data_IF_589802100295
#
_entry.id   IF_589802100295
#
_cell.length_a   1.000
_cell.length_b   1.000
_cell.length_c   1.000
_cell.angle_alpha   90.00
_cell.angle_beta   90.00
_cell.angle_gamma   90.00
#
_symmetry.space_group_name_H-M   'P 1'
#
loop_
_entity.id
_entity.type
_entity.pdbx_description
1 polymer ?
#
# COMPACT_ATOMS: atom_id res chain seq x y z
N UNK A 1 -29.20 16.18 -11.21
CA UNK A 1 -28.89 16.67 -9.68
C UNK A 1 -27.76 16.20 -9.78
N UNK A 2 -26.89 17.69 -9.32
CA UNK A 2 -25.52 18.09 -9.11
C UNK A 2 -25.11 17.52 -8.09
N UNK A 3 -23.83 17.30 -7.58
CA UNK A 3 -23.32 17.15 -6.13
C UNK A 3 -21.50 17.60 -6.56
N UNK A 4 -20.77 18.20 -5.38
CA UNK A 4 -19.36 17.52 -5.42
C UNK A 4 -19.11 16.01 -5.26
N UNK A 5 -18.19 16.03 -5.76
CA UNK A 5 -17.27 14.65 -6.01
C UNK A 5 -17.09 14.74 -4.42
N UNK A 6 -16.50 15.55 -3.47
CA UNK A 6 -15.83 14.99 -2.54
C UNK A 6 -17.40 14.39 -1.22
N UNK A 7 -18.34 14.84 -1.72
CA UNK A 7 -19.48 13.70 -0.95
C UNK A 7 -19.98 12.79 -1.63
N UNK A 8 -19.28 12.52 -2.63
CA UNK A 8 -19.59 10.72 -3.25
C UNK A 8 -18.34 9.93 -2.79
N UNK A 9 -17.15 10.75 -2.65
CA UNK A 9 -15.69 9.94 -2.03
C UNK A 9 -16.41 9.88 -0.06
N UNK A 10 -17.10 10.67 0.41
CA UNK A 10 -16.90 10.36 1.78
C UNK A 10 -18.03 8.82 1.80
N UNK A 11 -19.38 9.44 0.80
CA UNK A 11 -19.98 7.92 0.73
C UNK A 11 -19.56 6.88 0.34
N UNK A 12 -18.49 6.76 -0.34
CA UNK A 12 -17.74 5.52 -0.72
C UNK A 12 -17.08 5.15 -0.10
N UNK A 13 -15.89 5.57 0.83
CA UNK A 13 -15.06 5.94 1.97
C UNK A 13 -15.94 5.19 3.76
N UNK A 14 -16.87 5.35 3.35
CA UNK A 14 -17.96 5.18 4.67
C UNK A 14 -19.05 4.10 4.51
N UNK A 15 -19.17 3.83 3.02
CA UNK A 15 -19.86 2.66 3.18
C UNK A 15 -19.96 1.36 2.13
N UNK A 16 -18.66 1.64 1.36
CA UNK A 16 -18.77 0.62 -0.05
C UNK A 16 -18.26 -0.88 0.70
N UNK A 17 -18.62 -1.67 0.03
CA UNK A 17 -17.77 -3.01 0.32
C UNK A 17 -16.73 -3.02 0.67
N UNK A 18 -15.41 -3.79 1.78
CA UNK A 18 -14.69 -3.79 1.41
C UNK A 18 -14.47 -4.99 1.57
N UNK A 19 -14.15 -6.01 0.42
CA UNK A 19 -14.30 -7.45 0.09
C UNK A 19 -13.61 -7.89 1.49
N UNK A 20 -14.93 -9.05 1.72
CA UNK A 20 -14.67 -10.04 3.21
C UNK A 20 -13.54 -10.63 2.76
N UNK A 21 -12.76 -10.73 3.68
CA UNK A 21 -11.66 -11.98 3.42
C UNK A 21 -12.17 -13.30 3.81
N UNK A 22 -13.38 -13.46 4.51
CA UNK A 22 -13.77 -14.90 4.77
C UNK A 22 -14.02 -15.61 3.14
N UNK A 23 -14.42 -15.51 2.48
CA UNK A 23 -14.70 -16.60 1.69
C UNK A 23 -13.62 -16.56 1.06
N UNK A 24 -12.66 -15.88 0.54
CA UNK A 24 -11.39 -15.45 0.07
C UNK A 24 -9.87 -16.77 0.64
N UNK A 25 -10.40 -16.21 2.10
CA UNK A 25 -8.83 -17.29 3.03
C UNK A 25 -8.82 -18.75 2.23
N UNK A 26 -9.80 -19.68 1.87
CA UNK A 26 -9.68 -20.55 1.18
C UNK A 26 -8.80 -20.59 -0.65
N UNK A 27 -8.51 -19.82 -0.43
CA UNK A 27 -7.78 -19.42 -2.28
C UNK A 27 -6.30 -19.21 -2.50
N UNK A 28 -6.05 -18.80 -3.43
CA UNK A 28 -4.20 -18.36 -3.85
C UNK A 28 -4.61 -16.31 -3.07
N UNK A 29 -3.48 -15.81 -2.70
CA UNK A 29 -3.68 -14.19 -2.01
C UNK A 29 -4.25 -13.67 -3.51
N UNK A 30 -5.27 -12.74 -3.03
CA UNK A 30 -6.13 -12.43 -3.86
C UNK A 30 -5.68 -10.67 -3.52
N UNK A 31 -5.26 -9.96 -4.72
CA UNK A 31 -5.37 -8.95 -4.86
C UNK A 31 -6.28 -7.88 -4.70
N UNK A 32 -6.62 -6.86 -3.89
CA UNK A 32 -7.56 -5.88 -3.83
C UNK A 32 -7.29 -5.12 -4.87
N UNK A 33 -8.85 -4.60 -5.32
CA UNK A 33 -9.12 -3.52 -6.80
C UNK A 33 -8.22 -2.36 -6.38
N UNK A 34 -7.72 -1.57 -6.79
CA UNK A 34 -7.75 -0.25 -6.74
C UNK A 34 -9.19 0.36 -7.03
N UNK A 35 -10.00 0.76 -6.00
CA UNK A 35 -11.15 1.50 -6.63
C UNK A 35 -11.14 2.51 -7.42
N UNK A 36 -10.48 3.44 -7.02
CA UNK A 36 -9.92 4.53 -7.47
C UNK A 36 -9.94 4.17 -9.41
N UNK A 37 -9.68 3.22 -10.03
CA UNK A 37 -9.07 3.09 -11.23
C UNK A 37 -10.72 2.13 -11.72
N UNK A 38 -11.13 1.58 -10.60
CA UNK A 38 -12.39 0.66 -11.48
C UNK A 38 -13.48 1.34 -11.69
N UNK A 39 -13.95 2.51 -11.13
CA UNK A 39 -14.94 3.45 -11.66
C UNK A 39 -16.55 2.86 -10.77
N UNK A 40 -16.51 2.04 -10.02
CA UNK A 40 -17.74 1.69 -9.59
C UNK A 40 -17.33 0.85 -8.21
N UNK A 41 -18.36 1.09 -7.40
CA UNK A 41 -17.91 0.48 -6.06
C UNK A 41 -19.75 -0.26 -5.50
N UNK A 42 -19.34 -1.03 -5.30
CA UNK A 42 -20.22 -2.05 -4.02
C UNK A 42 -20.56 -1.62 -3.22
N UNK A 43 -21.88 -1.54 -2.30
CA UNK A 43 -22.51 -0.82 -1.39
C UNK A 43 -23.47 -2.47 -0.97
N UNK A 44 -23.80 -2.36 0.15
CA UNK A 44 -24.68 -2.98 1.33
C UNK A 44 -26.34 -2.71 0.52
N UNK A 45 -26.57 -1.99 0.20
CA UNK A 45 -27.71 -1.22 -0.71
C UNK A 45 -27.82 -0.72 -1.76
N UNK A 46 -27.03 -1.19 -2.65
CA UNK A 46 -26.70 -1.13 -3.93
C UNK A 46 -25.53 -0.84 -4.96
N UNK A 47 -25.49 -0.21 -6.08
CA UNK A 47 -23.73 -0.09 -6.81
C UNK A 47 -23.84 1.08 -7.52
N UNK A 48 -22.80 1.59 -7.03
CA UNK A 48 -22.53 3.00 -7.91
C UNK A 48 -21.33 2.55 -8.85
N UNK A 49 -21.99 2.98 -10.23
CA UNK A 49 -20.80 3.73 -10.99
C UNK A 49 -20.40 4.58 -12.05
N UNK A 50 -19.56 5.55 -12.04
CA UNK A 50 -19.49 6.64 -12.53
C UNK A 50 -18.42 6.75 -13.94
N UNK A 51 -19.34 7.75 -14.70
CA UNK A 51 -18.44 7.92 -16.24
C UNK A 51 -18.10 9.18 -16.34
N UNK A 52 -16.81 9.62 -17.21
CA UNK A 52 -16.95 10.44 -17.66
C UNK A 52 -17.19 10.90 -18.73
N UNK A 53 -17.43 12.09 -19.16
CA UNK A 53 -18.08 12.62 -20.75
C UNK A 53 -17.65 14.28 -20.93
N UNK A 54 -16.53 14.01 -21.66
CA UNK A 54 -16.06 15.19 -21.45
C UNK A 54 -15.17 15.76 -20.24
N UNK A 55 -15.79 16.73 -19.94
CA UNK A 55 -15.09 17.39 -18.26
C UNK A 55 -16.18 17.13 -17.26
N UNK A 56 -16.88 16.46 -17.61
CA UNK A 56 -18.50 16.05 -16.64
C UNK A 56 -17.76 14.81 -16.67
N UNK A 57 -18.19 14.20 -14.83
CA UNK A 57 -17.99 13.13 -14.62
C UNK A 57 -19.85 12.75 -14.13
N UNK A 58 -19.80 11.70 -14.28
CA UNK A 58 -21.59 11.29 -14.44
C UNK A 58 -21.58 9.83 -13.37
N UNK A 59 -22.37 9.63 -12.32
CA UNK A 59 -22.97 8.92 -11.40
C UNK A 59 -24.28 8.00 -11.48
N UNK A 60 -24.15 6.75 -11.99
CA UNK A 60 -25.33 5.88 -12.02
C UNK A 60 -25.30 5.29 -10.26
N UNK A 61 -26.24 4.92 -9.83
CA UNK A 61 -26.71 4.32 -8.80
C UNK A 61 -27.77 3.18 -9.14
N UNK A 62 -27.72 2.14 -8.76
CA UNK A 62 -28.34 0.63 -9.07
C UNK A 62 -28.99 0.39 -7.81
N UNK A 63 -29.86 0.58 -7.08
CA UNK A 63 -30.13 0.66 -5.72
C UNK A 63 -30.82 -1.05 -5.94
N UNK A 64 -30.57 -1.42 -4.46
CA UNK A 64 -30.63 -2.43 -3.58
C UNK A 64 -32.02 -3.01 -3.87
N UNK A 65 -32.33 -4.39 -3.51
CA UNK A 65 -33.64 -4.33 -2.72
C UNK A 65 -34.47 -3.37 -1.81
N UNK A 66 -35.89 -3.33 -1.61
CA UNK A 66 -36.43 -2.63 -0.45
C UNK A 66 -35.92 -2.70 0.40
N UNK A 67 -35.67 -4.11 0.90
CA UNK A 67 -34.95 -4.77 2.57
C UNK A 67 -33.86 -3.79 2.56
N UNK A 68 -32.53 -3.73 1.45
CA UNK A 68 -31.64 -3.48 1.72
C UNK A 68 -31.57 -1.71 1.95
N UNK A 69 -32.34 -1.29 1.09
CA UNK A 69 -32.82 -0.10 1.12
C UNK A 69 -33.12 0.33 2.44
N UNK A 70 -33.86 -0.18 3.03
CA UNK A 70 -34.54 -0.07 4.48
C UNK A 70 -33.80 -0.12 5.40
N UNK A 71 -32.58 -1.14 5.31
CA UNK A 71 -31.51 -1.54 6.56
C UNK A 71 -30.90 0.02 7.00
N UNK A 72 -30.92 -0.25 8.48
CA UNK A 72 -29.68 0.86 8.66
C UNK A 72 -28.61 0.85 8.22
N UNK A 73 -28.08 2.28 8.11
CA UNK A 73 -26.54 2.41 7.56
C UNK A 73 -25.52 2.55 8.07
N UNK A 74 -23.98 1.35 8.14
CA UNK A 74 -23.84 1.21 8.71
C UNK A 74 -22.21 1.56 8.31
N UNK A 75 -21.43 2.69 8.82
CA UNK A 75 -20.20 3.12 8.30
C UNK A 75 -19.14 2.15 8.48
N UNK A 76 -18.12 1.90 7.90
CA UNK A 76 -17.18 0.73 7.97
C UNK A 76 -17.34 -0.57 8.11
N UNK A 77 -18.62 -0.93 7.52
CA UNK A 77 -19.29 -2.28 8.07
C UNK A 77 -18.68 -2.89 9.32
N UNK A 78 -18.27 -3.90 9.21
CA UNK A 78 -17.93 -4.97 10.65
C UNK A 78 -16.98 -3.78 11.53
N UNK A 79 -16.19 -3.69 10.66
CA UNK A 79 -14.81 -2.79 11.31
C UNK A 79 -15.51 -1.61 12.27
N UNK A 80 -16.57 -0.61 12.03
CA UNK A 80 -17.20 0.21 12.26
C UNK A 80 -18.26 -0.09 13.52
N UNK A 81 -18.62 -1.59 13.46
CA UNK A 81 -19.80 -2.03 14.77
C UNK A 81 -18.39 -2.26 16.02
N UNK A 82 -16.66 -2.04 15.38
CA UNK A 82 -15.96 -2.30 16.78
C UNK A 82 -15.51 -1.20 17.11
N UNK A 83 -15.74 0.18 16.58
CA UNK A 83 -15.18 1.29 16.67
C UNK A 83 -16.77 2.18 17.62
N UNK A 84 -15.87 2.67 18.62
CA UNK A 84 -16.67 3.38 19.78
C UNK A 84 -17.63 4.58 18.89
N UNK A 85 -19.26 4.39 18.90
CA UNK A 85 -20.38 5.22 18.27
C UNK A 85 -19.60 6.52 18.13
N UNK A 86 -19.51 7.16 19.50
CA UNK A 86 -18.92 8.90 18.81
C UNK A 86 -17.50 8.80 18.15
N UNK A 87 -16.84 8.05 18.52
CA UNK A 87 -15.15 8.38 17.52
C UNK A 87 -15.41 8.10 16.08
N UNK A 88 -16.22 6.89 15.62
CA UNK A 88 -15.69 6.81 14.24
C UNK A 88 -16.14 7.88 13.25
N UNK A 89 -16.69 9.32 13.32
CA UNK A 89 -16.70 10.52 12.08
C UNK A 89 -15.34 11.10 12.88
N UNK A 90 -14.41 11.06 14.01
CA UNK A 90 -13.62 12.09 14.34
C UNK A 90 -12.58 11.07 14.07
N UNK A 91 -12.58 10.04 14.13
CA UNK A 91 -11.30 8.92 13.36
C UNK A 91 -11.34 8.78 12.00
N UNK A 92 -12.26 9.17 11.28
CA UNK A 92 -12.52 9.36 9.83
C UNK A 92 -12.01 10.36 9.45
N UNK A 93 -12.18 11.94 10.01
CA UNK A 93 -11.90 13.12 9.81
C UNK A 93 -10.23 13.14 9.81
N UNK A 94 -9.85 12.71 11.01
CA UNK A 94 -8.28 12.12 11.49
C UNK A 94 -7.43 11.67 10.26
N UNK A 95 -8.86 10.61 9.65
CA UNK A 95 -7.81 9.84 8.81
C UNK A 95 -7.26 10.78 7.16
N UNK A 96 -8.56 11.17 6.66
CA UNK A 96 -8.42 11.95 5.68
C UNK A 96 -7.74 13.43 6.41
N UNK A 97 -7.54 13.90 7.09
CA UNK A 97 -6.38 14.81 7.52
C UNK A 97 -4.77 14.58 7.44
N UNK A 98 -4.60 13.50 8.13
CA UNK A 98 -3.13 12.81 8.33
C UNK A 98 -2.88 11.77 7.94
N UNK A 99 -3.53 11.17 7.24
CA UNK A 99 -3.82 9.93 6.54
C UNK A 99 -4.14 8.68 7.09
N UNK A 100 -3.92 8.94 8.24
CA UNK A 100 -4.38 7.83 9.24
C UNK A 100 -5.44 7.97 10.58
N UNK A 101 -6.26 7.28 11.42
CA UNK A 101 -7.05 7.74 12.42
C UNK A 101 -5.85 7.88 13.49
N UNK A 102 -5.20 6.78 13.97
CA UNK A 102 -3.87 6.97 14.86
C UNK A 102 -2.40 7.49 15.02
N UNK A 103 -2.23 8.00 15.91
CA UNK A 103 -1.14 9.16 16.13
C UNK A 103 0.17 8.09 16.06
N UNK A 104 -0.29 6.78 16.09
CA UNK A 104 0.95 5.95 16.61
C UNK A 104 1.86 5.57 14.63
N UNK A 105 0.81 5.46 13.96
CA UNK A 105 1.07 5.50 12.97
C UNK A 105 1.41 6.59 11.59
N UNK A 106 1.40 7.60 12.42
CA UNK A 106 1.25 9.45 11.41
C UNK A 106 2.55 8.92 10.84
N UNK A 107 3.15 9.31 9.47
CA UNK A 107 4.57 9.40 8.89
C UNK A 107 4.67 10.71 9.60
N UNK A 108 6.50 10.89 9.44
CA UNK A 108 7.10 12.77 9.52
C UNK A 108 6.67 13.11 8.62
N UNK A 109 6.51 14.49 8.88
CA UNK A 109 6.49 15.23 8.02
C UNK A 109 7.06 15.31 6.62
N UNK A 110 6.84 15.63 5.16
CA UNK A 110 7.47 15.54 4.15
C UNK A 110 8.66 16.41 4.33
N UNK A 111 8.50 17.84 4.70
CA UNK A 111 9.72 18.71 5.16
C UNK A 111 10.79 18.22 6.32
N UNK A 112 10.46 16.98 6.89
CA UNK A 112 11.31 16.51 7.71
C UNK A 112 12.84 15.71 6.97
N UNK A 113 13.75 15.54 7.88
CA UNK A 113 15.07 15.09 7.10
C UNK A 113 15.21 13.71 6.59
N UNK A 114 14.99 12.79 5.98
CA UNK A 114 15.04 11.77 5.17
C UNK A 114 15.25 10.74 6.27
N UNK A 115 16.87 10.99 7.15
CA UNK A 115 16.77 10.01 8.49
C UNK A 115 15.39 9.72 9.45
N UNK A 116 14.78 10.73 9.45
CA UNK A 116 13.43 10.82 10.25
C UNK A 116 12.56 10.06 9.66
N UNK A 117 12.32 10.49 8.16
CA UNK A 117 11.17 10.01 7.64
C UNK A 117 11.28 8.17 7.82
N UNK A 118 12.91 8.12 7.18
CA UNK A 118 13.01 6.69 7.69
C UNK A 118 12.68 5.90 8.63
N UNK A 119 13.32 6.86 9.63
CA UNK A 119 13.23 6.23 11.29
C UNK A 119 11.33 5.79 11.30
N UNK A 120 10.82 6.90 11.22
CA UNK A 120 8.72 6.84 11.22
C UNK A 120 8.82 5.85 10.35
N UNK A 121 8.51 5.77 9.28
CA UNK A 121 8.48 4.74 7.85
C UNK A 121 8.65 3.25 8.91
N UNK A 122 9.76 3.35 9.50
CA UNK A 122 10.07 1.97 9.93
C UNK A 122 9.28 1.52 11.14
N UNK A 123 8.84 2.30 12.20
CA UNK A 123 8.11 2.30 13.02
C UNK A 123 6.85 1.75 13.05
N UNK A 124 6.10 2.59 12.05
CA UNK A 124 5.02 2.32 11.73
C UNK A 124 4.32 1.06 10.57
N UNK A 125 5.66 0.56 10.48
CA UNK A 125 5.30 -0.70 9.66
C UNK A 125 5.41 -2.14 10.74
N UNK A 126 6.49 -1.47 11.53
CA UNK A 126 6.78 -2.62 12.91
C UNK A 126 5.41 -2.82 13.37
N UNK A 127 4.61 -1.75 13.66
CA UNK A 127 3.53 -1.65 14.02
C UNK A 127 2.33 -2.18 13.00
N UNK A 128 2.30 -2.06 11.62
CA UNK A 128 0.94 -3.15 11.15
C UNK A 128 1.32 -4.23 10.96
N UNK A 129 2.86 -4.69 11.57
CA UNK A 129 3.04 -5.84 10.74
C UNK A 129 3.39 -6.92 12.06
N UNK A 130 3.48 -5.92 13.12
CA UNK A 130 3.50 -6.76 14.84
C UNK A 130 2.49 -7.83 15.08
N UNK A 131 3.00 -9.17 15.37
CA UNK A 131 1.91 -10.40 15.66
C UNK A 131 0.98 -10.16 17.11
N UNK A 132 1.22 -8.99 17.60
CA UNK A 132 0.05 -8.69 18.65
C UNK A 132 -0.96 -7.76 18.08
N UNK A 133 -1.97 -8.63 17.63
CA UNK A 133 -2.68 -7.40 16.56
C UNK A 133 -3.60 -6.71 17.36
N UNK A 134 -4.12 -6.17 16.72
CA UNK A 134 -5.20 -4.96 17.42
C UNK A 134 -5.99 -5.39 18.09
N UNK A 135 -6.75 -4.59 18.89
CA UNK A 135 -8.02 -4.14 19.45
C UNK A 135 -9.03 -3.02 18.94
N UNK A 136 -8.48 -2.28 18.52
CA UNK A 136 -9.09 -1.46 17.93
C UNK A 136 -9.26 -1.20 16.06
N UNK A 137 -10.09 -0.93 15.32
CA UNK A 137 -9.85 -0.48 14.05
C UNK A 137 -9.33 0.54 13.40
N UNK A 138 -8.33 0.07 12.85
CA UNK A 138 -7.49 1.27 12.09
C UNK A 138 -8.21 1.59 10.61
N UNK A 139 -8.40 3.34 10.84
CA UNK A 139 -8.44 3.72 9.27
C UNK A 139 -7.00 4.49 8.63
N UNK A 140 -6.87 3.84 7.41
CA UNK A 140 -5.43 4.28 6.65
C UNK A 140 -6.17 4.76 5.46
N UNK A 141 -5.44 5.94 5.14
CA UNK A 141 -5.79 6.62 3.69
C UNK A 141 -4.79 5.76 2.47
N UNK A 142 -4.93 6.08 1.60
CA UNK A 142 -4.52 5.82 0.41
C UNK A 142 -3.27 6.60 0.18
N UNK A 143 -3.64 7.96 0.57
CA UNK A 143 -1.76 9.13 0.68
C UNK A 143 -1.03 8.49 1.03
N UNK A 144 -1.53 7.84 2.51
CA UNK A 144 -1.01 7.39 3.59
C UNK A 144 0.65 6.55 3.05
N UNK A 145 0.23 5.74 2.28
CA UNK A 145 0.79 4.53 1.29
C UNK A 145 1.41 5.65 0.31
N UNK A 146 1.10 6.14 -0.54
CA UNK A 146 1.63 6.71 -1.44
C UNK A 146 2.75 7.93 -0.56
N UNK A 147 2.65 8.31 0.18
CA UNK A 147 3.67 8.98 0.99
C UNK A 147 4.49 7.67 1.43
N UNK A 148 4.28 6.81 2.36
CA UNK A 148 5.46 5.83 2.19
C UNK A 148 6.01 5.49 1.29
N UNK A 149 5.27 4.68 0.13
CA UNK A 149 6.08 4.59 -1.11
C UNK A 149 6.69 5.65 -1.55
N UNK A 150 6.87 6.98 -1.55
CA UNK A 150 7.65 7.93 -1.80
C UNK A 150 9.11 7.95 -1.21
N UNK A 151 8.70 7.60 0.12
CA UNK A 151 9.89 7.31 1.14
C UNK A 151 11.21 6.28 0.51
N UNK A 152 9.70 5.19 0.18
CA UNK A 152 10.42 4.08 -0.18
C UNK A 152 11.70 4.30 -1.95
N UNK A 153 10.78 5.12 -2.50
CA UNK A 153 11.45 5.19 -3.79
C UNK A 153 12.54 6.48 -3.52
N UNK A 154 12.65 7.31 -2.54
CA UNK A 154 13.45 8.16 -2.44
C UNK A 154 14.51 7.06 -1.80
N UNK A 155 14.83 6.51 -1.23
CA UNK A 155 15.64 5.62 -0.59
C UNK A 155 16.77 4.39 -1.51
N UNK A 156 15.67 3.82 -2.34
CA UNK A 156 15.83 2.84 -3.23
C UNK A 156 16.08 2.82 -4.39
N UNK A 157 15.48 3.83 -5.05
CA UNK A 157 15.26 4.69 -6.69
C UNK A 157 15.59 6.05 -6.63
N UNK A 158 16.27 6.93 -6.18
CA UNK A 158 16.55 8.78 -5.80
C UNK A 158 14.95 8.85 -6.24
N UNK A 159 13.91 8.21 -5.89
CA UNK A 159 12.39 9.08 -6.79
C UNK A 159 12.01 8.44 -7.60
N UNK A 160 12.44 6.99 -8.02
CA UNK A 160 11.50 6.43 -8.58
C UNK A 160 12.29 6.36 -10.07
N UNK A 161 12.80 7.46 -10.44
CA UNK A 161 13.91 7.33 -11.95
C UNK A 161 14.83 6.68 -12.02
N UNK A 162 15.83 6.40 -10.97
CA UNK A 162 16.73 5.68 -10.93
C UNK A 162 16.93 4.24 -10.64
N UNK A 163 16.72 3.34 -11.34
CA UNK A 163 16.86 1.71 -11.39
C UNK A 163 18.21 1.00 -11.37
N UNK A 164 19.29 2.35 -11.19
CA UNK A 164 20.67 1.46 -11.07
C UNK A 164 20.40 0.67 -9.70
N UNK A 165 20.20 1.04 -8.49
CA UNK A 165 20.78 -0.04 -7.75
C UNK A 165 19.82 -1.37 -7.75
N UNK A 166 18.71 -0.86 -7.72
CA UNK A 166 18.23 -2.45 -8.15
C UNK A 166 19.14 -3.04 -9.83
N UNK A 167 19.58 -2.41 -10.47
CA UNK A 167 20.09 -3.00 -11.59
C UNK A 167 21.60 -3.59 -10.98
N UNK A 168 22.35 -2.81 -10.39
CA UNK A 168 23.34 -2.89 -9.61
C UNK A 168 23.52 -4.37 -8.17
N UNK A 169 22.32 -4.60 -8.19
CA UNK A 169 21.55 -6.05 -7.26
C UNK A 169 21.19 -7.23 -8.06
N UNK A 170 20.83 -6.71 -9.01
CA UNK A 170 21.03 -7.97 -10.26
C UNK A 170 21.85 -8.52 -10.69
N UNK A 171 23.15 -7.50 -11.26
CA UNK A 171 24.19 -7.54 -11.92
C UNK A 171 24.53 -8.12 -10.37
N UNK A 172 24.60 -7.95 -9.29
CA UNK A 172 25.42 -9.07 -7.89
C UNK A 172 25.18 -10.22 -8.19
N UNK A 173 23.64 -10.47 -8.39
CA UNK A 173 23.03 -12.02 -8.64
C UNK A 173 23.77 -12.88 -9.55
N UNK A 174 24.01 -11.99 -11.04
CA UNK A 174 24.34 -12.46 -12.35
C UNK A 174 25.83 -13.02 -12.15
N UNK A 175 26.75 -12.75 -11.22
CA UNK A 175 27.68 -12.41 -11.35
C UNK A 175 28.45 -13.49 -10.51
N UNK A 176 27.67 -13.44 -8.94
CA UNK A 176 28.50 -14.40 -7.80
C UNK A 176 28.63 -15.61 -8.60
N UNK A 177 29.64 -15.44 -7.81
CA UNK A 177 30.39 -16.82 -8.08
C UNK A 177 30.70 -17.89 -7.01
N UNK A 178 30.02 -17.11 -5.87
CA UNK A 178 30.05 -17.71 -4.32
C UNK A 178 29.09 -19.04 -4.76
N UNK A 179 29.48 -20.79 -4.44
CA UNK A 179 28.72 -21.48 -4.56
C UNK A 179 27.62 -21.98 -3.33
N UNK A 180 27.70 -20.88 -2.74
CA UNK A 180 26.99 -20.78 -1.50
C UNK A 180 26.10 -20.00 -1.81
N UNK A 181 26.09 -19.23 -2.89
CA UNK A 181 24.98 -17.74 -2.68
C UNK A 181 23.86 -18.44 -3.63
N UNK A 182 23.94 -18.33 -5.23
CA UNK A 182 23.02 -19.07 -6.01
C UNK A 182 24.26 -19.58 -7.24
N UNK A 183 23.81 -21.32 -7.67
CA UNK A 183 24.89 -22.08 -8.04
C UNK A 183 23.82 -22.25 -9.48
N UNK A 184 21.96 -21.90 -9.78
CA UNK A 184 21.43 -22.15 -10.95
C UNK A 184 20.86 -21.14 -10.75
N UNK A 185 20.78 -21.01 -12.77
CA UNK A 185 20.06 -19.89 -13.25
C UNK A 185 18.69 -19.56 -12.61
N UNK A 186 18.16 -20.83 -12.69
CA UNK A 186 16.73 -20.88 -11.94
C UNK A 186 16.49 -19.98 -10.34
N UNK A 187 17.48 -20.43 -9.88
CA UNK A 187 17.68 -19.43 -8.35
C UNK A 187 18.07 -18.32 -8.89
N UNK A 188 18.91 -17.51 -9.47
CA UNK A 188 19.15 -16.70 -10.13
C UNK A 188 17.86 -15.58 -10.44
N UNK A 189 17.17 -16.30 -11.36
CA UNK A 189 15.64 -15.95 -11.91
C UNK A 189 14.88 -15.58 -10.52
N UNK A 190 14.44 -16.77 -9.79
CA UNK A 190 14.17 -16.56 -8.56
C UNK A 190 14.46 -15.51 -7.57
N UNK A 191 15.67 -15.55 -7.42
CA UNK A 191 15.91 -14.13 -6.34
C UNK A 191 16.15 -13.08 -7.35
N UNK A 192 16.22 -12.55 -8.60
CA UNK A 192 15.64 -11.58 -8.74
C UNK A 192 14.72 -10.88 -8.75
N UNK A 193 13.44 -12.00 -9.31
CA UNK A 193 12.19 -11.78 -8.81
C UNK A 193 11.83 -11.30 -7.46
N UNK A 194 12.25 -12.06 -6.40
CA UNK A 194 12.17 -11.85 -5.06
C UNK A 194 12.54 -10.36 -4.86
N UNK A 195 13.80 -9.88 -5.33
CA UNK A 195 14.08 -8.38 -4.97
C UNK A 195 13.35 -7.24 -5.80
N UNK A 196 13.03 -7.78 -6.92
CA UNK A 196 12.13 -7.14 -7.94
C UNK A 196 10.82 -6.42 -7.06
N UNK A 197 10.40 -7.54 -5.92
CA UNK A 197 9.49 -7.63 -5.19
C UNK A 197 9.48 -6.90 -4.23
N UNK A 198 10.90 -6.11 -3.60
CA UNK A 198 10.90 -4.98 -2.63
C UNK A 198 10.65 -3.81 -2.91
N UNK A 199 11.31 -3.42 -4.27
CA UNK A 199 11.64 -2.24 -5.20
C UNK A 199 10.05 -1.76 -5.85
N UNK A 200 9.81 -0.16 -5.46
CA UNK A 200 9.02 0.22 -5.82
C UNK A 200 9.57 0.83 -7.15
N UNK A 201 9.51 0.58 -8.16
CA UNK A 201 10.15 1.23 -9.50
C UNK A 201 8.62 2.68 -10.20
N UNK A 202 9.20 3.35 -10.54
CA UNK A 202 8.88 4.71 -11.50
C UNK A 202 7.35 5.35 -10.46
N UNK A 203 6.54 4.99 -10.67
CA UNK A 203 5.15 5.47 -10.10
C UNK A 203 4.16 4.65 -9.27
N UNK A 204 5.28 3.54 -8.87
CA UNK A 204 4.83 1.67 -8.03
C UNK A 204 4.83 2.43 -6.89
N UNK A 205 3.38 1.45 -6.42
CA UNK A 205 2.87 1.80 -5.32
C UNK A 205 2.85 0.87 -4.51
N UNK A 206 2.49 0.40 -2.72
CA UNK A 206 2.37 -0.43 -2.12
C UNK A 206 0.27 -1.61 -2.76
N UNK A 207 0.38 -2.13 -2.91
CA UNK A 207 -0.49 -3.29 -3.72
C UNK A 207 -1.03 -4.02 -2.39
N UNK A 208 -2.16 -3.94 -2.13
CA UNK A 208 -2.92 -5.05 -0.91
C UNK A 208 -3.74 -6.11 -1.06
N UNK A 209 -3.45 -7.62 -0.46
CA UNK A 209 -3.70 -8.49 -0.33
C UNK A 209 -4.93 -8.91 0.54
N UNK A 210 -5.45 -9.68 0.49
CA UNK A 210 -6.09 -10.74 1.46
C UNK A 210 -4.99 -12.12 1.78
N UNK A 211 -5.14 -12.60 2.86
CA UNK A 211 -4.44 -13.64 3.05
C UNK A 211 -5.31 -15.14 1.95
N UNK A 212 -4.26 -15.62 1.56
CA UNK A 212 -4.57 -16.83 0.60
C UNK A 212 -4.01 -18.25 1.54
N UNK A 213 -4.09 -19.59 1.61
CA UNK A 213 -4.21 -20.73 1.85
C UNK A 213 -3.26 -21.12 0.96
N UNK A 214 -2.00 -20.91 0.90
CA UNK A 214 -0.82 -21.36 0.81
C UNK A 214 0.65 -20.27 0.77
N UNK A 215 1.20 -20.99 1.73
CA UNK A 215 2.72 -20.04 1.75
C UNK A 215 3.67 -20.37 1.00
N UNK A 216 4.09 -19.65 0.03
CA UNK A 216 5.10 -20.00 -0.97
C UNK A 216 6.27 -20.31 -0.86
N UNK A 217 6.26 -21.61 -0.85
CA UNK A 217 7.80 -22.67 -0.17
C UNK A 217 9.10 -22.01 -0.86
N UNK A 218 9.89 -21.47 0.04
CA UNK A 218 11.13 -20.88 -0.09
C UNK A 218 11.86 -22.27 -0.95
N UNK A 219 12.59 -22.08 -2.06
CA UNK A 219 13.48 -23.57 -2.28
C UNK A 219 14.38 -23.73 -1.00
N UNK A 220 14.46 -24.91 -0.68
CA UNK A 220 15.66 -25.46 0.77
C UNK A 220 17.00 -24.79 0.03
N UNK A 221 17.29 -25.06 -0.96
CA UNK A 221 18.74 -24.28 -1.39
C UNK A 221 19.13 -22.91 -0.68
N UNK A 222 17.99 -22.39 -0.86
CA UNK A 222 18.05 -20.71 -0.53
C UNK A 222 18.00 -20.31 0.61
N UNK A 223 18.14 -21.05 1.29
CA UNK A 223 17.77 -20.75 3.13
C UNK A 223 19.10 -20.01 4.43
N UNK A 224 20.04 -19.70 3.20
CA UNK A 224 20.88 -18.91 3.28
C UNK A 224 21.05 -17.82 2.99
N UNK A 225 20.97 -17.66 1.64
CA UNK A 225 20.50 -16.35 0.74
C UNK A 225 19.55 -15.15 0.56
N UNK A 226 19.76 -14.13 1.12
CA UNK A 226 18.13 -13.22 1.55
C UNK A 226 18.82 -12.22 0.77
N UNK A 227 17.55 -11.19 0.32
CA UNK A 227 17.76 -10.22 -0.47
C UNK A 227 18.49 -9.55 0.38
N UNK A 228 18.56 -9.00 1.74
CA UNK A 228 19.17 -8.53 2.93
C UNK A 228 20.45 -8.94 2.54
N UNK A 229 20.86 -10.24 2.39
CA UNK A 229 22.69 -10.14 2.41
C UNK A 229 23.23 -9.66 1.44
N UNK A 230 22.27 -9.63 -0.22
CA UNK A 230 22.78 -9.78 -1.40
C UNK A 230 22.84 -7.40 -1.38
N UNK A 231 21.79 -6.77 -0.92
CA UNK A 231 21.79 -5.86 -0.97
C UNK A 231 23.25 -5.42 -0.21
N UNK A 232 23.46 -5.70 1.02
CA UNK A 232 24.57 -5.33 2.20
C UNK A 232 25.71 -5.43 1.40
N UNK A 233 25.72 -6.82 0.28
CA UNK A 233 27.36 -6.73 -0.54
C UNK A 233 27.29 -5.74 -1.59
N UNK A 234 26.28 -5.42 -2.28
CA UNK A 234 26.61 -3.92 -3.19
C UNK A 234 26.87 -3.28 -2.28
N UNK A 235 25.66 -2.51 -1.43
CA UNK A 235 26.28 -1.75 -0.38
C UNK A 235 27.48 -1.76 0.13
N UNK A 236 27.99 -2.52 0.17
CA UNK A 236 29.45 -2.92 0.68
C UNK A 236 30.76 -1.98 -0.44
N UNK A 237 30.19 -2.70 -1.90
CA UNK A 237 31.07 -2.24 -2.83
C UNK A 237 30.61 -0.85 -3.13
N UNK A 238 30.08 -0.02 -2.68
CA UNK A 238 29.99 1.10 -2.48
C UNK A 238 30.87 2.21 -2.01
N UNK A 239 31.76 1.11 -0.48
CA UNK A 239 32.34 2.23 -0.14
C UNK A 239 33.20 3.33 -0.24
N UNK A 240 34.26 2.85 -1.65
CA UNK A 240 35.36 3.27 -2.53
C UNK A 240 34.78 4.53 -3.32
N UNK A 241 33.63 4.47 -3.76
CA UNK A 241 33.11 5.83 -4.68
C UNK A 241 33.25 7.21 -3.80
N UNK A 242 33.28 8.20 -4.53
CA UNK A 242 33.81 9.56 -4.33
C UNK A 242 32.49 10.29 -3.24
N UNK A 243 33.20 10.94 -2.48
CA UNK A 243 32.16 11.62 -1.52
C UNK A 243 31.11 12.51 -2.27
N UNK A 244 29.91 12.61 -1.92
CA UNK A 244 28.73 13.03 -2.06
C UNK A 244 28.35 12.32 -3.33
N UNK A 245 28.39 11.27 -3.98
CA UNK A 245 27.92 10.20 -4.87
C UNK A 245 26.95 9.86 -4.37
N UNK A 246 25.73 9.87 -5.26
CA UNK A 246 24.71 8.70 -4.64
C UNK A 246 25.46 7.11 -4.21
N UNK A 247 25.96 6.63 -4.59
CA UNK A 247 26.63 4.98 -4.22
C UNK A 247 27.19 5.11 -2.90
N UNK A 248 28.33 6.89 -2.83
CA UNK A 248 28.55 6.71 -1.69
C UNK A 248 27.50 7.23 -0.46
N UNK A 249 26.45 7.92 -0.60
CA UNK A 249 25.01 8.56 0.17
C UNK A 249 24.46 6.88 0.37
N UNK A 250 24.64 6.05 -0.67
CA UNK A 250 23.58 4.55 0.25
C UNK A 250 24.59 3.93 1.17
N UNK A 251 26.02 3.81 0.82
CA UNK A 251 26.48 3.21 1.55
C UNK A 251 26.82 3.76 3.03
N UNK A 252 26.86 5.38 3.06
CA UNK A 252 26.86 6.21 4.54
C UNK A 252 25.31 5.83 5.36
N UNK A 253 23.84 5.50 4.32
CA UNK A 253 22.95 5.59 4.71
C UNK A 253 22.61 3.63 4.93
N UNK A 254 23.86 2.73 5.06
CA UNK A 254 23.50 1.11 4.40
C UNK A 254 22.22 0.53 5.50
N UNK A 255 22.42 0.70 7.10
CA UNK A 255 21.56 0.23 7.74
C UNK A 255 20.05 0.99 7.28
N UNK A 256 19.92 2.10 7.01
CA UNK A 256 18.70 2.48 6.70
C UNK A 256 17.83 1.93 5.37
N UNK A 257 18.83 1.98 4.08
CA UNK A 257 18.64 1.30 3.12
C UNK A 257 18.42 -0.29 3.52
N UNK A 258 18.86 -0.91 4.42
CA UNK A 258 18.31 -1.97 4.09
C UNK A 258 17.09 -2.47 4.97
N UNK A 259 16.99 -1.80 5.90
CA UNK A 259 15.59 -1.63 6.98
C UNK A 259 14.27 -1.24 5.93
N UNK A 260 14.60 -0.53 5.00
CA UNK A 260 13.53 0.29 3.71
C UNK A 260 13.88 -0.91 2.82
N UNK A 261 14.33 -1.74 2.66
CA UNK A 261 14.49 -2.54 1.67
C UNK A 261 13.00 -3.84 1.96
N UNK A 262 13.21 -4.17 3.06
CA UNK A 262 12.37 -5.15 4.22
C UNK A 262 11.43 -5.27 4.31
N UNK A 263 10.85 -3.71 4.17
CA UNK A 263 9.16 -3.66 3.97
C UNK A 263 8.41 -3.76 2.52
N UNK A 264 7.79 -4.70 2.87
CA UNK A 264 6.96 -5.41 2.14
C UNK A 264 6.31 -4.36 0.96
N UNK A 265 6.30 -4.49 -0.27
CA UNK A 265 5.62 -3.67 -0.72
C UNK A 265 3.85 -4.19 -1.24
N UNK A 266 3.91 -5.96 -0.99
CA UNK A 266 2.23 -5.98 -0.76
C UNK A 266 1.94 -6.27 0.65
N UNK A 267 1.27 -5.68 1.19
CA UNK A 267 0.61 -5.65 2.36
C UNK A 267 -0.75 -6.18 2.86
N UNK A 268 -0.10 -7.85 3.32
CA UNK A 268 -1.92 -8.52 3.67
C UNK A 268 -2.66 -8.22 4.82
N UNK A 269 -3.64 -7.56 4.30
CA UNK A 269 -5.04 -7.08 5.09
C UNK A 269 -5.34 -8.33 5.85
N UNK A 270 -5.20 -8.91 6.86
CA UNK A 270 -5.26 -9.61 7.78
C UNK A 270 -6.70 -9.16 9.00
N UNK A 271 -7.89 -10.15 8.31
CA UNK A 271 -8.98 -9.59 9.90
C UNK A 271 -8.15 -9.30 11.15
N UNK A 272 -7.45 -10.01 11.67
CA UNK A 272 -6.71 -9.59 12.92
C UNK A 272 -6.05 -8.09 12.86
N UNK A 273 -5.97 -7.45 12.20
CA UNK A 273 -5.42 -6.36 11.83
C UNK A 273 -6.37 -4.72 11.86
N UNK A 274 -7.65 -5.43 11.67
CA UNK A 274 -8.86 -4.33 11.68
C UNK A 274 -8.51 -3.09 11.04
N UNK A 275 -7.48 -3.18 9.60
CA UNK A 275 -7.54 -2.17 8.97
C UNK A 275 -8.93 -1.63 8.11
N UNK A 276 -9.12 -0.53 8.04
CA UNK A 276 -9.64 -0.17 7.16
C UNK A 276 -9.20 0.82 6.38
N UNK A 277 -8.96 0.81 4.55
CA UNK A 277 -8.61 1.44 3.72
C UNK A 277 -9.36 2.71 3.39
N UNK A 278 -9.22 3.61 3.46
CA UNK A 278 -9.66 5.07 2.80
C UNK A 278 -8.92 5.53 1.29
N UNK A 279 -9.78 5.22 0.23
CA UNK A 279 -9.47 4.94 -1.05
C UNK A 279 -9.40 6.69 -0.75
N UNK A 280 -10.93 7.42 -1.22
CA UNK A 280 -10.59 8.58 -1.55
C UNK A 280 -10.74 9.62 -0.73
N UNK A 281 -9.60 10.85 -0.90
CA UNK A 281 -8.87 11.53 -0.31
C UNK A 281 -9.21 13.05 -1.41
N UNK A 282 -9.04 13.86 -0.57
CA UNK A 282 -8.77 15.26 -1.42
C UNK A 282 -7.91 15.47 -2.36
N UNK A 283 -6.94 14.54 -2.83
CA UNK A 283 -5.63 14.47 -3.92
C UNK A 283 -6.25 13.34 -4.98
N UNK A 284 -7.42 12.50 -4.36
CA UNK A 284 -7.97 11.93 -5.56
C UNK A 284 -8.88 12.89 -6.83
N UNK A 285 -8.55 12.52 -8.44
CA UNK A 285 -9.55 13.73 -8.81
C UNK A 285 -11.02 13.04 -8.70
N UNK A 286 -11.68 12.29 -8.31
CA UNK A 286 -12.92 12.53 -7.90
C UNK A 286 -13.28 13.32 -7.34
N UNK A 287 -12.78 13.44 -6.26
CA UNK A 287 -13.01 14.51 -5.40
C UNK A 287 -13.02 15.98 -5.37
N UNK A 288 -12.35 16.46 -6.62
CA UNK A 288 -12.51 17.75 -7.09
C UNK A 288 -13.13 18.11 -8.24
N UNK A 289 -13.83 17.15 -8.79
CA UNK A 289 -14.98 16.84 -10.00
C UNK A 289 -16.35 17.52 -9.70
N UNK A 290 -17.05 17.81 -10.36
CA UNK A 290 -18.68 17.84 -10.41
C UNK A 290 -19.13 16.90 -11.14
N UNK A 291 -20.36 16.44 -9.92
CA UNK A 291 -20.60 15.15 -10.02
C UNK A 291 -22.35 14.75 -10.52
N UNK A 292 -22.77 14.66 -11.75
CA UNK A 292 -23.99 14.45 -12.39
C UNK A 292 -24.63 13.34 -11.92
N UNK A 293 -25.59 13.33 -11.23
CA UNK A 293 -26.81 11.95 -10.91
C UNK A 293 -27.59 11.61 -12.28
N UNK A 294 -27.04 10.97 -13.07
CA UNK A 294 -28.43 10.48 -14.10
C UNK A 294 -27.49 10.58 -15.36
N UNK A 295 -27.88 10.45 -16.38
CA UNK A 295 -26.99 10.08 -17.98
C UNK A 295 -26.07 11.04 -18.03
N UNK A 296 -24.90 10.63 -18.71
CA UNK A 296 -24.36 10.03 -20.14
C UNK A 296 -24.23 8.65 -20.03
N UNK A 297 -24.88 8.15 -21.37
CA UNK A 297 -24.76 6.35 -21.85
C UNK A 297 -23.07 6.19 -22.28
#
# INVERSE_FOLDING_TARGET
MEFEGSVLCHIINLFSVTLDPEPWARQWPEELSDRRRERHCEFPFGKLAWTAAGDQLHAHFTPGLESELASAKQPFGFNGTLMEPGTIMASYLTALLHGVSDSEYRLAPPTAPLPERISRLTTCFDLLTSRDGRNEPLLISYDWFEEAARIKRRVLAQGGKDHSFFQDICTNIDTSTDPYFISQETEREFMKKRVRQLFLLDDETFTFSVPGGQVMSVPASLGTVTPRSICKTVLLGYEHHPAGSWKRSLFDMEADVVKILEIPNNLTIRKQFRIQLIEFTSWCDLWNKKVFLGAPI
#
